data_IF_944848459057
#
_entry.id   IF_944848459057
#
_cell.length_a   1.000
_cell.length_b   1.000
_cell.length_c   1.000
_cell.angle_alpha   90.00
_cell.angle_beta   90.00
_cell.angle_gamma   90.00
#
_symmetry.space_group_name_H-M   'P 1'
#
loop_
_entity.id
_entity.type
_entity.pdbx_description
1 polymer ?
#
# COMPACT_ATOMS: atom_id res chain seq x y z
N UNK A 1 32.54 19.13 14.76
CA UNK A 1 31.23 18.02 14.44
C UNK A 1 30.93 18.58 13.16
N UNK A 2 31.35 17.95 12.37
CA UNK A 2 31.27 18.33 10.64
C UNK A 2 31.32 16.83 9.94
N UNK A 3 29.97 16.67 9.54
CA UNK A 3 29.81 15.61 8.54
C UNK A 3 30.51 14.65 7.21
N UNK A 4 30.98 13.58 8.58
CA UNK A 4 31.63 12.59 7.37
C UNK A 4 30.81 12.29 6.32
N UNK A 5 30.65 12.83 5.08
CA UNK A 5 29.78 12.54 4.05
C UNK A 5 31.10 11.33 3.17
N UNK A 6 30.60 10.07 4.11
CA UNK A 6 31.17 8.75 3.15
C UNK A 6 31.45 8.83 1.78
N UNK A 7 32.49 9.52 0.95
CA UNK A 7 33.00 9.29 -0.12
C UNK A 7 33.53 7.94 -0.87
N UNK A 8 32.01 7.16 -1.09
CA UNK A 8 31.83 6.50 -2.33
C UNK A 8 30.83 6.92 -3.25
N UNK A 9 31.21 7.07 -4.56
CA UNK A 9 30.86 7.50 -5.68
C UNK A 9 29.75 6.88 -6.22
N UNK A 10 29.86 5.64 -5.36
CA UNK A 10 28.32 4.54 -6.60
C UNK A 10 26.93 4.96 -4.83
N UNK A 11 27.39 6.11 -3.30
CA UNK A 11 26.36 6.16 -2.77
C UNK A 11 25.60 7.37 -3.38
N UNK A 12 26.56 8.31 -3.83
CA UNK A 12 26.00 9.68 -4.80
C UNK A 12 25.25 9.44 -5.62
N UNK A 13 25.64 8.70 -6.28
CA UNK A 13 25.07 8.29 -8.26
C UNK A 13 24.01 7.44 -7.51
N UNK A 14 23.63 6.74 -6.86
CA UNK A 14 22.16 6.19 -6.33
C UNK A 14 21.22 7.13 -5.55
N UNK A 15 21.75 8.04 -5.33
CA UNK A 15 21.11 9.16 -4.62
C UNK A 15 20.07 10.05 -5.90
N UNK A 16 21.46 10.50 -6.27
CA UNK A 16 21.10 11.06 -7.47
C UNK A 16 20.31 10.53 -8.52
N UNK A 17 20.49 9.16 -8.82
CA UNK A 17 19.59 8.70 -10.16
C UNK A 17 18.25 8.28 -9.25
N UNK A 18 17.89 8.17 -7.94
CA UNK A 18 17.01 7.50 -7.44
C UNK A 18 17.08 6.16 -7.31
N UNK A 19 17.93 5.56 -7.25
CA UNK A 19 18.46 4.56 -7.06
C UNK A 19 18.35 3.67 -5.87
N UNK A 20 18.35 2.38 -4.67
CA UNK A 20 18.76 2.29 -3.97
C UNK A 20 19.80 1.86 -4.23
N UNK A 21 21.18 1.81 -3.18
CA UNK A 21 22.45 1.02 -2.98
C UNK A 21 22.50 0.13 -1.55
N UNK A 22 23.13 -0.68 -1.66
CA UNK A 22 24.07 -1.71 -0.65
C UNK A 22 24.97 -2.74 -1.36
N UNK A 23 26.16 -2.13 -0.58
CA UNK A 23 27.23 -3.29 -0.43
C UNK A 23 26.73 -4.34 0.21
N UNK A 24 27.23 -5.13 -0.76
CA UNK A 24 27.13 -6.36 -0.67
C UNK A 24 28.41 -7.17 -0.90
N UNK A 25 28.72 -8.81 0.04
CA UNK A 25 29.67 -9.47 -0.45
C UNK A 25 29.25 -10.76 -0.45
N UNK A 26 29.38 -11.57 -1.37
CA UNK A 26 28.85 -12.71 -1.70
C UNK A 26 29.96 -13.43 -0.94
N UNK A 27 31.46 -13.46 -0.46
CA UNK A 27 32.26 -14.62 -0.20
C UNK A 27 31.98 -14.56 1.25
N UNK A 28 31.18 -13.65 2.15
CA UNK A 28 30.96 -13.02 3.84
C UNK A 28 30.02 -13.35 3.73
N UNK A 29 28.86 -13.49 2.53
CA UNK A 29 27.28 -13.19 2.99
C UNK A 29 26.68 -12.01 3.17
N UNK A 30 27.89 -10.65 3.76
CA UNK A 30 27.46 -9.46 4.34
C UNK A 30 26.63 -9.01 3.30
N UNK A 31 25.04 -8.79 4.12
CA UNK A 31 24.40 -8.00 3.14
C UNK A 31 23.53 -8.09 2.58
N UNK A 32 23.90 -9.92 1.93
CA UNK A 32 22.85 -10.21 0.27
C UNK A 32 21.84 -10.48 0.97
N UNK A 33 21.17 -11.56 1.70
CA UNK A 33 20.11 -11.69 2.13
C UNK A 33 19.24 -9.99 2.44
N UNK A 34 20.02 -9.40 2.98
CA UNK A 34 19.62 -7.83 3.43
C UNK A 34 18.95 -7.14 2.19
N UNK A 35 20.01 -6.68 0.89
CA UNK A 35 19.54 -6.73 -0.39
C UNK A 35 18.51 -7.02 -0.87
N UNK A 36 18.21 -8.89 -1.11
CA UNK A 36 17.13 -9.00 -1.49
C UNK A 36 16.10 -8.92 -1.03
N UNK A 37 15.69 -8.59 0.10
CA UNK A 37 14.14 -8.50 1.21
C UNK A 37 13.89 -6.62 1.21
N UNK A 38 15.40 -6.03 0.79
CA UNK A 38 14.75 -4.05 0.31
C UNK A 38 14.32 -4.36 -0.46
N UNK A 39 15.19 -5.17 -2.08
CA UNK A 39 14.71 -4.53 -3.38
C UNK A 39 13.00 -5.35 -3.85
N UNK A 40 12.95 -6.73 -2.99
CA UNK A 40 11.45 -6.83 -3.13
C UNK A 40 10.37 -6.31 -1.89
N UNK A 41 10.72 -5.82 -0.62
CA UNK A 41 9.80 -5.24 -0.41
C UNK A 41 9.51 -3.84 -0.55
N UNK A 42 10.50 -3.02 -1.36
CA UNK A 42 9.93 -1.91 -2.18
C UNK A 42 9.47 -2.11 -3.71
N UNK A 43 9.66 -3.33 -4.26
CA UNK A 43 8.41 -3.26 -5.61
C UNK A 43 6.99 -3.71 -4.62
N UNK A 44 7.01 -4.32 -3.63
CA UNK A 44 5.62 -4.53 -2.90
C UNK A 44 4.81 -3.28 -2.77
N UNK A 45 5.69 -2.28 -2.09
CA UNK A 45 5.30 -0.98 -1.52
C UNK A 45 4.57 -0.29 -2.75
N UNK A 46 5.19 -0.34 -4.03
CA UNK A 46 5.50 0.58 -4.93
C UNK A 46 4.06 0.34 -5.85
N UNK A 47 4.12 -1.40 -5.88
CA UNK A 47 3.14 -1.65 -6.93
C UNK A 47 1.91 -1.85 -5.68
N UNK A 48 1.73 -2.00 -4.66
CA UNK A 48 0.54 -1.56 -3.66
C UNK A 48 0.03 -0.66 -3.91
N UNK A 49 0.61 0.45 -3.59
CA UNK A 49 0.66 2.20 -3.61
C UNK A 49 -0.53 2.31 -4.98
N UNK A 50 0.02 1.72 -5.58
CA UNK A 50 -0.72 1.81 -7.15
C UNK A 50 -1.63 1.35 -7.45
N UNK A 51 -1.65 0.26 -7.11
CA UNK A 51 -2.90 -0.32 -7.33
C UNK A 51 -4.23 0.45 -6.38
N UNK A 52 -3.39 0.86 -4.91
CA UNK A 52 -4.91 1.86 -4.52
C UNK A 52 -5.03 2.89 -4.83
N UNK A 53 -4.45 3.82 -5.81
CA UNK A 53 -4.35 4.91 -6.35
C UNK A 53 -5.68 4.64 -7.63
N UNK A 54 -5.08 3.52 -8.33
CA UNK A 54 -5.79 3.26 -10.00
C UNK A 54 -7.15 2.82 -9.43
N UNK A 55 -7.50 2.29 -8.11
CA UNK A 55 -8.82 2.02 -7.64
C UNK A 55 -9.52 3.39 -7.00
N UNK A 56 -8.93 3.92 -6.67
CA UNK A 56 -9.14 5.71 -6.40
C UNK A 56 -9.93 6.77 -7.88
N UNK A 57 -9.23 6.20 -8.53
CA UNK A 57 -9.77 6.91 -10.05
C UNK A 57 -10.69 6.06 -10.59
N UNK A 58 -11.06 5.21 -10.48
CA UNK A 58 -12.45 4.15 -10.81
C UNK A 58 -13.66 4.68 -9.70
N UNK A 59 -13.92 5.41 -8.90
CA UNK A 59 -15.46 6.31 -8.11
C UNK A 59 -16.51 6.14 -9.12
N UNK A 60 -16.90 5.04 -9.46
CA UNK A 60 -17.98 4.74 -9.77
C UNK A 60 -19.18 4.85 -8.55
N UNK A 61 -18.94 5.76 -7.52
CA UNK A 61 -19.61 6.25 -6.61
C UNK A 61 -20.74 7.04 -6.99
N UNK A 62 -22.52 5.83 -7.08
CA UNK A 62 -23.61 6.69 -6.98
C UNK A 62 -23.74 7.65 -6.47
N UNK A 63 -23.15 8.34 -6.49
CA UNK A 63 -23.21 9.75 -5.15
C UNK A 63 -24.09 10.58 -5.97
N UNK A 64 -25.59 10.34 -6.11
CA UNK A 64 -25.92 11.60 -6.99
C UNK A 64 -27.80 11.73 -6.49
N UNK A 65 -27.76 10.51 -5.52
CA UNK A 65 -29.28 10.20 -5.07
C UNK A 65 -29.17 9.92 -3.59
N UNK A 66 -28.56 10.86 -2.30
CA UNK A 66 -28.59 10.40 -1.24
C UNK A 66 -29.91 11.30 -0.97
N UNK A 67 -30.97 10.38 -0.77
CA UNK A 67 -32.51 11.17 -0.33
C UNK A 67 -32.41 9.86 1.00
N UNK A 68 -32.73 11.01 1.85
CA UNK A 68 -32.93 10.75 3.06
C UNK A 68 -34.10 9.77 3.61
N UNK A 69 -33.87 8.70 4.07
CA UNK A 69 -34.58 7.32 4.23
C UNK A 69 -35.12 7.90 5.59
N UNK A 70 -36.76 8.29 5.64
CA UNK A 70 -38.02 8.35 6.27
C UNK A 70 -38.13 7.10 6.93
N UNK A 71 -37.55 6.40 7.85
CA UNK A 71 -38.12 5.18 8.82
C UNK A 71 -39.32 5.93 9.68
N UNK A 72 -40.85 5.18 9.01
CA UNK A 72 -41.73 5.30 9.62
C UNK A 72 -41.77 4.12 10.79
N UNK A 73 -42.35 4.50 11.86
CA UNK A 73 -42.42 3.82 12.69
C UNK A 73 -43.34 2.48 12.61
N UNK A 74 -42.43 1.09 13.13
CA UNK A 74 -43.00 0.06 12.82
C UNK A 74 -43.94 -0.37 13.85
N UNK A 75 -45.52 -0.70 12.88
CA UNK A 75 -46.74 -1.24 13.70
C UNK A 75 -46.19 -2.73 13.30
N UNK A 76 -46.21 -3.65 15.08
CA UNK A 76 -45.93 -4.80 14.94
C UNK A 76 -46.82 -5.71 14.52
N UNK A 77 -46.80 -5.87 13.23
CA UNK A 77 -47.64 -6.82 12.59
C UNK A 77 -47.21 -6.87 10.53
N UNK A 78 -45.88 -7.79 11.11
CA UNK A 78 -44.95 -8.23 9.89
C UNK A 78 -44.53 -9.33 10.52
N UNK A 79 -44.39 -10.51 9.16
CA UNK A 79 -43.96 -11.66 9.76
C UNK A 79 -42.31 -11.23 9.29
N UNK A 80 -41.69 -11.90 10.83
CA UNK A 80 -40.14 -11.86 10.44
C UNK A 80 -39.93 -12.54 9.53
N UNK A 81 -39.11 -11.82 8.48
CA UNK A 81 -38.16 -12.07 7.17
C UNK A 81 -36.96 -12.60 7.68
N UNK A 82 -36.60 -13.62 7.98
CA UNK A 82 -35.09 -14.34 8.87
C UNK A 82 -34.75 -13.89 7.39
N UNK A 83 -33.60 -13.02 7.14
CA UNK A 83 -32.52 -12.33 6.13
C UNK A 83 -31.11 -12.75 6.59
N UNK A 84 -30.66 -13.68 5.55
CA UNK A 84 -29.25 -14.59 5.51
C UNK A 84 -29.38 -15.93 6.63
N UNK A 85 -29.50 -16.77 5.91
CA UNK A 85 -28.86 -18.06 5.93
C UNK A 85 -27.35 -18.08 5.05
N UNK A 86 -26.31 -18.45 6.53
CA UNK A 86 -25.44 -19.03 6.13
C UNK A 86 -25.18 -20.33 5.32
N UNK A 87 -25.10 -20.84 4.12
CA UNK A 87 -24.42 -22.14 3.39
C UNK A 87 -23.26 -21.83 3.40
#
# INVERSE_FOLDING_TARGET
>A
VGNTQSEYPSVSFAEKNGLSFIETSALDSTNVEAAFQTILTEIYRIVSQKQMSDRRGNDLSPSNNVVPIHVPPTTENKPKVQCCLNV
#
